data_IF_057379763600
#
_entry.id   IF_057379763600
#
_cell.length_a   1.000
_cell.length_b   1.000
_cell.length_c   1.000
_cell.angle_alpha   90.00
_cell.angle_beta   90.00
_cell.angle_gamma   90.00
#
_symmetry.space_group_name_H-M   'P 1'
#
loop_
_entity.id
_entity.type
_entity.pdbx_description
1 polymer ?
#
# COMPACT_ATOMS: atom_id res chain seq x y z
N UNK A 1 20.42 2.24 -13.26
CA UNK A 1 19.37 2.78 -14.68
C UNK A 1 19.43 3.84 -14.31
N UNK A 2 19.25 4.68 -15.47
CA UNK A 2 19.19 6.32 -15.58
C UNK A 2 17.29 6.33 -15.68
N UNK A 3 16.57 7.22 -15.02
CA UNK A 3 15.03 7.88 -15.18
C UNK A 3 14.90 9.00 -16.08
N UNK A 4 14.47 8.20 -17.46
CA UNK A 4 14.57 9.40 -18.38
C UNK A 4 13.09 9.68 -18.88
N UNK A 5 12.30 8.84 -18.25
CA UNK A 5 10.68 8.89 -18.29
C UNK A 5 9.91 9.95 -17.28
N UNK A 6 10.40 9.47 -16.05
CA UNK A 6 10.22 10.12 -14.99
C UNK A 6 11.06 10.80 -14.17
N UNK A 7 10.64 11.76 -13.43
CA UNK A 7 11.39 12.16 -12.31
C UNK A 7 11.18 11.99 -10.77
N UNK A 8 12.13 11.32 -10.17
CA UNK A 8 12.46 10.64 -8.92
C UNK A 8 12.96 11.80 -8.06
N UNK A 9 12.62 12.21 -6.81
CA UNK A 9 13.01 12.82 -6.02
C UNK A 9 13.28 11.84 -4.84
N UNK A 10 14.45 11.52 -3.99
CA UNK A 10 14.10 11.10 -2.57
C UNK A 10 13.63 12.03 -1.39
N UNK A 11 12.87 11.19 -1.43
CA UNK A 11 12.50 11.97 0.23
C UNK A 11 13.24 11.76 1.28
N UNK A 12 13.84 10.66 1.63
CA UNK A 12 15.01 10.62 2.45
C UNK A 12 16.42 9.98 1.83
N UNK A 13 17.24 9.56 2.78
CA UNK A 13 18.75 8.76 2.71
C UNK A 13 18.55 7.69 1.74
N UNK A 14 17.08 6.79 2.31
CA UNK A 14 17.16 5.33 2.56
C UNK A 14 15.77 4.78 1.81
N UNK A 15 14.98 5.37 2.12
CA UNK A 15 13.58 5.00 2.16
C UNK A 15 12.76 5.94 1.51
N UNK A 16 11.45 5.63 0.48
CA UNK A 16 10.89 6.78 -0.08
C UNK A 16 11.25 8.20 -0.99
N UNK A 17 10.22 7.78 -2.49
CA UNK A 17 10.30 8.63 -2.91
C UNK A 17 9.27 9.70 -3.93
N UNK A 18 9.32 10.69 -4.21
CA UNK A 18 8.42 11.08 -4.91
C UNK A 18 8.54 11.10 -6.31
N UNK A 19 7.51 10.31 -7.45
CA UNK A 19 7.83 10.48 -8.71
C UNK A 19 7.08 11.28 -8.88
N UNK A 20 7.59 12.08 -10.17
CA UNK A 20 6.89 13.61 -10.63
C UNK A 20 6.81 13.04 -12.16
N UNK A 21 6.08 14.17 -13.18
CA UNK A 21 5.68 13.69 -14.66
C UNK A 21 5.30 12.41 -15.28
N UNK A 22 4.72 11.95 -14.08
CA UNK A 22 3.59 10.69 -14.38
C UNK A 22 2.34 11.08 -14.29
N UNK A 23 1.11 10.61 -15.39
CA UNK A 23 0.01 10.47 -15.28
C UNK A 23 0.00 8.95 -15.13
N UNK A 24 -0.82 8.38 -14.29
CA UNK A 24 -1.35 6.76 -13.63
C UNK A 24 -2.25 6.59 -14.25
N UNK A 25 -3.17 7.48 -15.26
CA UNK A 25 -4.27 7.05 -16.19
C UNK A 25 -4.01 6.42 -17.63
N UNK A 26 -2.45 6.71 -17.84
CA UNK A 26 -2.41 6.87 -18.94
C UNK A 26 -0.60 6.02 -19.16
N UNK A 27 -0.58 5.42 -18.57
CA UNK A 27 0.96 4.53 -17.78
C UNK A 27 1.20 3.67 -19.15
N UNK A 28 2.19 3.55 -20.04
CA UNK A 28 2.72 2.86 -21.24
C UNK A 28 3.56 1.66 -20.05
N UNK A 29 4.35 0.76 -20.98
CA UNK A 29 4.74 -0.17 -19.96
C UNK A 29 5.98 0.42 -19.97
N UNK A 30 7.10 0.90 -20.29
CA UNK A 30 8.32 1.33 -20.12
C UNK A 30 8.22 1.91 -19.36
N UNK A 31 7.02 3.23 -19.26
CA UNK A 31 6.97 3.97 -18.15
C UNK A 31 7.28 3.41 -16.70
N UNK A 32 6.13 2.49 -16.42
CA UNK A 32 6.29 1.26 -15.14
C UNK A 32 7.22 0.57 -14.81
N UNK A 33 7.72 0.14 -16.02
CA UNK A 33 9.30 -0.20 -15.47
C UNK A 33 10.02 0.37 -14.96
N UNK A 34 10.29 1.74 -14.75
CA UNK A 34 10.71 2.40 -14.31
C UNK A 34 9.90 3.08 -12.91
N UNK A 35 8.87 3.29 -12.87
CA UNK A 35 8.17 2.89 -11.66
C UNK A 35 8.65 1.61 -10.63
N UNK A 36 8.42 0.49 -11.21
CA UNK A 36 8.94 -0.58 -11.05
C UNK A 36 10.34 -0.34 -10.08
N UNK A 37 11.26 -0.41 -10.90
CA UNK A 37 12.76 0.08 -10.86
C UNK A 37 12.77 0.30 -9.56
N UNK A 38 12.07 2.34 -9.42
CA UNK A 38 12.06 2.94 -8.66
C UNK A 38 11.60 2.51 -7.34
N UNK A 39 10.26 1.73 -7.36
CA UNK A 39 10.03 0.86 -6.27
C UNK A 39 10.97 0.13 -5.25
N UNK A 40 11.19 -0.77 -6.35
CA UNK A 40 12.65 -1.79 -5.83
C UNK A 40 13.50 -0.87 -5.32
N UNK A 41 13.71 0.22 -5.67
CA UNK A 41 14.79 1.19 -5.12
C UNK A 41 14.50 1.82 -4.12
N UNK A 42 13.59 3.05 -3.69
CA UNK A 42 13.11 3.33 -2.77
C UNK A 42 12.15 2.56 -1.93
N UNK A 43 11.35 1.64 -2.09
CA UNK A 43 10.62 0.84 -1.42
C UNK A 43 9.16 1.06 -1.05
N UNK A 44 9.18 2.69 -1.25
CA UNK A 44 8.16 3.59 -1.11
C UNK A 44 7.81 4.60 -1.94
N UNK A 45 6.72 4.69 -3.04
CA UNK A 45 6.67 6.08 -3.78
C UNK A 45 5.64 6.89 -3.21
N UNK A 46 5.30 7.76 -3.71
CA UNK A 46 4.45 8.62 -3.52
C UNK A 46 3.91 9.41 -5.07
N UNK A 47 2.54 9.26 -5.42
CA UNK A 47 1.95 10.39 -6.50
C UNK A 47 1.52 11.16 -6.13
N UNK A 48 1.53 12.16 -6.45
CA UNK A 48 0.85 13.20 -5.96
C UNK A 48 -0.46 13.70 -7.21
N UNK A 49 -1.19 14.50 -6.37
CA UNK A 49 -1.94 15.12 -7.68
C UNK A 49 -2.67 14.19 -8.89
N UNK A 50 -2.78 12.64 -8.64
CA UNK A 50 -3.26 11.80 -9.30
C UNK A 50 -4.78 11.53 -9.11
N UNK A 51 -5.84 11.48 -10.11
CA UNK A 51 -7.50 11.19 -10.09
C UNK A 51 -7.30 10.02 -10.57
N UNK A 52 -7.82 8.79 -10.34
CA UNK A 52 -8.35 7.23 -10.79
C UNK A 52 -9.20 6.87 -10.40
N UNK A 53 -10.09 6.54 -11.03
CA UNK A 53 -11.29 5.85 -11.06
C UNK A 53 -10.84 4.43 -10.16
N UNK A 54 -11.88 3.65 -9.64
CA UNK A 54 -11.58 2.53 -9.23
C UNK A 54 -10.72 1.57 -10.16
N UNK A 55 -11.45 1.49 -11.16
CA UNK A 55 -10.78 0.71 -12.10
C UNK A 55 -9.53 1.02 -12.89
N UNK A 56 -8.82 2.11 -12.60
CA UNK A 56 -7.54 2.88 -13.01
C UNK A 56 -6.84 2.15 -11.99
N UNK A 57 -7.47 2.23 -10.59
CA UNK A 57 -6.78 2.06 -9.58
C UNK A 57 -6.33 0.58 -9.28
N UNK A 58 -7.29 -0.10 -9.26
CA UNK A 58 -7.16 -1.87 -9.39
C UNK A 58 -6.34 -2.13 -10.86
N UNK A 59 -6.67 -1.40 -12.01
CA UNK A 59 -5.15 -1.97 -12.98
C UNK A 59 -4.16 -1.45 -12.80
N UNK A 60 -3.70 -0.33 -12.16
CA UNK A 60 -2.52 -0.05 -11.58
C UNK A 60 -1.99 -1.16 -10.78
N UNK A 61 -2.44 -1.47 -9.99
CA UNK A 61 -2.22 -2.26 -8.78
C UNK A 61 -1.64 -3.69 -9.84
N UNK A 62 -2.47 -4.01 -10.43
CA UNK A 62 -2.80 -5.26 -11.26
C UNK A 62 -1.24 -5.38 -11.76
N UNK A 63 -0.48 -4.59 -12.26
CA UNK A 63 0.68 -4.46 -12.92
C UNK A 63 1.83 -5.21 -11.66
N UNK A 64 1.55 -5.35 -10.75
CA UNK A 64 2.30 -5.14 -9.58
C UNK A 64 2.63 -7.02 -9.08
N UNK A 65 0.98 -7.47 -9.52
CA UNK A 65 1.04 -8.63 -9.19
C UNK A 65 -0.43 -8.96 -8.97
N UNK A 66 -0.63 -10.12 -8.69
CA UNK A 66 -2.22 -10.65 -8.36
C UNK A 66 -2.62 -9.51 -7.14
N UNK A 67 -4.06 -9.07 -7.46
CA UNK A 67 -4.30 -8.23 -6.07
C UNK A 67 -5.23 -8.86 -4.64
N UNK A 68 -4.95 -8.61 -3.99
CA UNK A 68 -5.43 -9.52 -2.43
C UNK A 68 -6.49 -9.06 -2.27
N UNK A 69 -7.81 -10.17 -2.02
CA UNK A 69 -9.26 -9.64 -1.67
C UNK A 69 -9.15 -10.11 -0.38
N UNK A 70 -9.39 -9.12 0.52
CA UNK A 70 -9.49 -9.02 2.98
C UNK A 70 -10.45 -9.78 2.81
N UNK A 71 -10.45 -11.07 3.57
CA UNK A 71 -11.85 -12.09 3.35
C UNK A 71 -12.92 -10.98 4.28
N UNK A 72 -12.54 -10.25 5.01
CA UNK A 72 -13.32 -9.55 6.80
C UNK A 72 -13.54 -8.56 6.30
N UNK A 73 -12.12 -7.75 5.37
CA UNK A 73 -12.46 -5.99 5.31
C UNK A 73 -13.54 -6.04 4.75
N UNK A 74 -14.72 -4.41 4.34
CA UNK A 74 -15.33 -3.96 4.05
C UNK A 74 -14.88 -3.43 3.00
N UNK A 75 -15.67 -3.58 1.25
CA UNK A 75 -15.09 -3.38 0.12
C UNK A 75 -16.18 -2.75 -0.25
N UNK A 76 -15.88 -1.59 -1.19
CA UNK A 76 -16.95 -1.18 -2.33
C UNK A 76 -17.62 -2.01 -2.99
N UNK A 77 -19.05 -2.54 -2.94
CA UNK A 77 -19.88 -3.27 -4.46
C UNK A 77 -19.28 -3.36 -5.56
N UNK A 78 -18.79 -4.12 -6.47
CA UNK A 78 -18.35 -4.49 -7.53
C UNK A 78 -16.75 -4.40 -7.26
N UNK A 79 -16.02 -4.02 -6.29
CA UNK A 79 -14.70 -3.51 -5.96
C UNK A 79 -14.04 -4.88 -4.79
N UNK A 80 -13.95 -5.66 -4.77
CA UNK A 80 -13.82 -6.51 -3.65
C UNK A 80 -12.20 -6.43 -3.20
N UNK A 81 -11.54 -5.63 -4.28
CA UNK A 81 -10.03 -6.05 -4.16
C UNK A 81 -9.10 -4.69 -3.73
N UNK A 82 -10.55 -3.85 -3.11
CA UNK A 82 -10.34 -2.55 -2.67
C UNK A 82 -10.88 -2.66 -1.49
N UNK A 83 -9.92 -2.83 -0.30
CA UNK A 83 -10.38 -2.65 0.98
C UNK A 83 -10.73 -0.97 1.75
N UNK A 84 -11.89 -1.04 1.90
CA UNK A 84 -12.47 0.48 2.57
C UNK A 84 -11.98 1.05 4.22
N UNK A 85 -10.84 1.46 4.51
CA UNK A 85 -10.85 1.98 5.99
C UNK A 85 -11.44 3.45 5.94
N UNK A 86 -12.15 2.85 7.44
CA UNK A 86 -13.45 4.17 7.87
C UNK A 86 -12.72 4.36 8.74
N UNK A 87 -12.39 5.60 9.40
CA UNK A 87 -12.29 6.27 11.01
C UNK A 87 -12.85 7.48 10.81
N UNK A 88 -13.61 7.74 12.07
CA UNK A 88 -14.58 8.77 12.26
C UNK A 88 -14.31 9.48 13.61
N UNK A 89 -15.21 10.44 14.13
CA UNK A 89 -14.41 11.27 14.84
C UNK A 89 -15.10 10.32 16.22
N UNK A 90 -15.80 9.63 16.13
CA UNK A 90 -16.91 8.96 16.98
C UNK A 90 -15.44 7.15 17.67
N UNK A 91 -15.05 6.68 16.21
CA UNK A 91 -14.55 5.27 16.43
C UNK A 91 -12.87 6.17 16.79
N UNK A 92 -12.61 7.23 16.97
CA UNK A 92 -11.05 7.55 17.40
C UNK A 92 -11.35 8.18 19.13
N UNK A 93 -12.61 8.63 19.12
CA UNK A 93 -13.05 9.16 20.42
C UNK A 93 -12.57 8.89 21.75
N UNK A 94 -12.56 7.46 21.83
CA UNK A 94 -11.99 7.00 22.98
C UNK A 94 -10.49 6.47 23.08
N UNK A 95 -10.00 7.19 23.84
CA UNK A 95 -8.70 7.08 23.67
C UNK A 95 -8.10 6.57 25.02
N UNK A 96 -8.85 5.97 25.91
CA UNK A 96 -8.77 4.87 27.40
C UNK A 96 -9.18 3.78 26.85
N UNK A 97 -10.15 3.70 25.72
CA UNK A 97 -9.92 1.94 24.57
C UNK A 97 -8.68 1.78 24.47
N UNK A 98 -8.65 2.35 23.27
CA UNK A 98 -7.38 2.96 22.57
C UNK A 98 -6.30 2.12 23.09
N UNK A 99 -5.68 3.11 24.36
CA UNK A 99 -4.17 2.64 25.81
C UNK A 99 -4.70 1.30 25.86
N UNK A 100 -6.11 1.00 26.45
CA UNK A 100 -5.98 -0.49 27.04
C UNK A 100 -6.28 -1.36 25.95
N UNK A 101 -5.97 -1.38 24.32
CA UNK A 101 -6.02 -2.34 23.49
C UNK A 101 -7.60 -2.65 22.88
N UNK A 102 -8.61 -2.68 23.85
CA UNK A 102 -9.76 -3.07 23.64
C UNK A 102 -9.94 -2.48 21.99
N UNK A 103 -9.87 -1.57 21.18
CA UNK A 103 -9.99 -0.78 20.07
C UNK A 103 -8.53 -0.75 19.34
N UNK A 104 -8.39 -1.28 18.12
CA UNK A 104 -7.61 -1.05 17.02
C UNK A 104 -7.40 -0.01 16.41
N UNK A 105 -7.15 0.91 16.03
CA UNK A 105 -7.33 1.75 14.87
C UNK A 105 -6.50 1.33 13.90
N UNK A 106 -6.84 1.23 12.91
CA UNK A 106 -5.57 0.36 11.92
C UNK A 106 -4.44 1.41 11.75
N UNK A 107 -3.38 0.23 11.43
CA UNK A 107 -1.97 1.09 11.10
C UNK A 107 -1.34 1.79 12.65
N UNK A 108 -2.06 1.60 13.96
CA UNK A 108 -1.30 2.15 14.77
C UNK A 108 -0.54 1.54 15.68
N UNK A 109 -0.18 0.00 15.11
CA UNK A 109 1.15 -0.88 15.94
C UNK A 109 2.18 -1.24 14.61
N UNK A 110 3.20 -1.41 15.25
CA UNK A 110 3.87 -2.60 14.03
C UNK A 110 3.20 -3.47 13.48
N UNK A 111 3.54 -3.41 12.22
CA UNK A 111 2.92 -4.83 11.56
C UNK A 111 3.12 -4.94 10.03
N UNK A 112 2.82 -6.19 9.29
CA UNK A 112 3.51 -6.62 7.98
C UNK A 112 1.62 -6.75 7.33
N UNK A 113 1.78 -6.15 6.31
CA UNK A 113 1.01 -6.37 5.36
C UNK A 113 0.71 -7.70 5.26
N UNK A 114 -0.26 -8.37 5.50
CA UNK A 114 -0.52 -9.63 5.52
C UNK A 114 -1.06 -9.95 3.85
N UNK A 115 -0.49 -10.93 3.48
CA UNK A 115 -0.75 -11.98 2.42
C UNK A 115 -2.02 -12.72 2.80
N UNK A 116 -3.01 -12.42 3.49
CA UNK A 116 -3.71 -14.17 4.03
C UNK A 116 -4.27 -15.01 3.21
N UNK A 117 -3.41 -16.05 3.51
CA UNK A 117 -3.67 -17.40 2.72
C UNK A 117 -3.73 -17.86 1.04
N UNK A 118 -2.62 -17.10 0.40
CA UNK A 118 -2.23 -17.97 -1.13
C UNK A 118 -1.65 -18.36 -0.88
N UNK A 119 -0.70 -18.89 0.09
CA UNK A 119 0.45 -19.78 0.07
C UNK A 119 0.91 -21.04 1.26
N UNK A 120 0.81 -22.27 0.17
CA UNK A 120 0.78 -23.53 1.23
C UNK A 120 2.15 -23.08 1.72
N UNK A 121 2.53 -22.56 2.14
CA UNK A 121 4.16 -22.56 2.28
C UNK A 121 4.72 -21.36 3.76
N UNK A 122 4.55 -22.86 4.76
CA UNK A 122 5.00 -22.54 6.07
C UNK A 122 3.95 -21.49 6.62
N UNK A 123 4.13 -21.69 7.91
CA UNK A 123 3.53 -21.17 8.96
C UNK A 123 4.29 -19.96 9.76
N UNK A 124 4.33 -18.68 9.20
CA UNK A 124 5.68 -17.43 9.62
C UNK A 124 4.74 -17.62 11.43
N UNK A 125 4.92 -18.30 12.28
CA UNK A 125 4.90 -18.78 13.46
C UNK A 125 6.37 -18.40 13.98
N UNK A 126 7.26 -17.83 13.84
CA UNK A 126 8.17 -17.23 14.39
C UNK A 126 8.02 -15.69 14.66
N UNK A 127 7.31 -15.34 15.22
CA UNK A 127 6.95 -14.13 16.27
C UNK A 127 8.08 -13.41 16.13
N UNK A 128 8.89 -12.15 15.97
CA UNK A 128 9.48 -11.37 15.52
C UNK A 128 9.52 -11.20 17.37
N UNK A 129 10.26 -11.93 18.31
CA UNK A 129 9.94 -12.03 19.50
C UNK A 129 11.46 -10.99 20.00
N UNK A 130 12.18 -10.45 19.26
CA UNK A 130 13.77 -9.87 19.22
C UNK A 130 13.60 -8.94 18.61
N UNK A 131 12.85 -7.54 18.08
CA UNK A 131 13.33 -6.38 18.02
C UNK A 131 13.29 -5.48 19.15
N UNK A 132 14.33 -5.16 19.97
CA UNK A 132 14.87 -4.77 20.73
C UNK A 132 15.75 -3.90 20.13
#
# INVERSE_FOLDING_TARGET
MEFNRIKIEPLSANIGAEVQGVDLTKLDDATFDQIHEAFLRHQVLFFRDQELTREQHLSFGRRFGELHIHPVAPSPEGYPAIMRLHADAASTADLDQLKAGKRAVAGNFWHSDWKAFSSPRAPLTESCTNCA
#
